data_IF_520362257174
#
_entry.id   IF_520362257174
#
_cell.length_a   1.000
_cell.length_b   1.000
_cell.length_c   1.000
_cell.angle_alpha   90.00
_cell.angle_beta   90.00
_cell.angle_gamma   90.00
#
_symmetry.space_group_name_H-M   'P 1'
#
loop_
_entity.id
_entity.type
_entity.pdbx_description
1 polymer ?
#
# COMPACT_ATOMS: atom_id res chain seq x y z
N UNK A 1 18.74 -0.23 11.21
CA UNK A 1 18.18 -0.08 10.09
C UNK A 1 17.17 1.11 9.50
N UNK A 2 16.77 1.96 10.41
CA UNK A 2 16.11 2.74 10.35
C UNK A 2 16.23 4.58 10.19
N UNK A 3 17.54 4.01 10.68
CA UNK A 3 18.59 5.73 10.41
C UNK A 3 19.16 5.72 9.25
N UNK A 4 19.86 4.63 8.56
CA UNK A 4 20.51 4.97 7.00
C UNK A 4 19.37 5.18 6.12
N UNK A 5 18.16 4.40 6.28
CA UNK A 5 16.91 4.48 5.11
C UNK A 5 16.32 6.43 5.45
N UNK A 6 16.50 6.94 6.22
CA UNK A 6 16.28 8.36 6.85
C UNK A 6 17.16 9.04 6.03
N UNK A 7 18.64 8.59 6.50
CA UNK A 7 19.64 9.92 5.75
C UNK A 7 19.53 9.59 4.50
N UNK A 8 19.25 8.76 3.49
CA UNK A 8 18.94 8.84 1.66
C UNK A 8 17.78 9.45 1.58
N UNK A 9 16.38 9.27 1.90
CA UNK A 9 15.27 9.82 1.35
C UNK A 9 15.92 12.04 1.87
N UNK A 10 16.49 12.06 2.75
CA UNK A 10 16.62 13.43 3.57
C UNK A 10 17.31 13.97 2.27
N UNK A 11 18.73 13.36 2.10
CA UNK A 11 19.55 13.87 0.49
C UNK A 11 18.97 14.06 -0.63
N UNK A 12 17.88 13.02 -0.90
CA UNK A 12 17.29 13.18 -2.35
C UNK A 12 16.18 14.34 -2.27
N UNK A 13 15.47 14.78 -0.91
CA UNK A 13 14.82 15.70 -0.66
C UNK A 13 15.54 17.31 -0.64
N UNK A 14 16.49 17.40 -0.12
CA UNK A 14 17.44 18.47 -0.26
C UNK A 14 17.65 18.81 -1.58
N UNK A 15 18.19 17.78 -2.59
CA UNK A 15 18.92 17.84 -3.70
C UNK A 15 17.83 18.40 -4.98
N UNK A 16 16.64 17.89 -4.86
CA UNK A 16 15.36 18.28 -5.14
C UNK A 16 14.91 19.70 -5.24
N UNK A 17 14.65 19.79 -3.72
CA UNK A 17 14.53 21.15 -3.53
C UNK A 17 15.19 22.18 -3.86
N UNK A 18 16.87 21.92 -3.83
CA UNK A 18 17.49 22.84 -4.15
C UNK A 18 17.34 23.27 -5.51
N UNK A 19 17.25 21.89 -6.47
CA UNK A 19 17.84 21.90 -7.76
C UNK A 19 15.94 22.80 -8.55
N UNK A 20 15.31 22.20 -7.99
CA UNK A 20 13.91 23.61 -8.47
C UNK A 20 13.99 24.91 -8.18
N UNK A 21 14.78 25.30 -6.82
CA UNK A 21 14.54 26.84 -6.47
C UNK A 21 15.27 27.12 -7.83
N UNK A 22 16.64 26.46 -8.16
CA UNK A 22 17.91 26.81 -8.98
C UNK A 22 17.53 27.43 -10.83
N UNK A 23 16.03 26.34 -10.49
CA UNK A 23 15.04 26.69 -12.29
C UNK A 23 13.81 27.14 -11.90
N UNK A 24 13.84 27.90 -10.76
CA UNK A 24 12.04 28.51 -10.43
C UNK A 24 12.29 29.72 -11.60
N UNK A 25 12.94 30.31 -12.31
CA UNK A 25 12.64 31.31 -13.35
C UNK A 25 12.59 30.60 -14.73
N UNK A 26 13.37 29.84 -14.83
CA UNK A 26 13.45 29.16 -16.23
C UNK A 26 12.77 28.27 -16.86
N UNK A 27 11.59 27.55 -15.53
CA UNK A 27 11.11 26.05 -15.53
C UNK A 27 9.47 26.54 -14.71
N UNK A 28 9.12 26.98 -15.75
CA UNK A 28 7.49 26.89 -15.18
C UNK A 28 7.06 25.71 -14.24
N UNK A 29 7.21 24.15 -14.56
CA UNK A 29 6.86 23.02 -13.74
C UNK A 29 8.10 23.03 -12.48
N UNK A 30 8.94 24.03 -12.51
CA UNK A 30 9.65 24.19 -11.52
C UNK A 30 9.05 24.86 -10.14
N UNK A 31 8.78 26.14 -11.29
CA UNK A 31 8.40 27.51 -10.54
C UNK A 31 6.54 26.62 -9.84
N UNK A 32 5.69 26.25 -10.42
CA UNK A 32 4.96 25.29 -10.33
C UNK A 32 4.70 24.57 -8.92
N UNK A 33 5.96 23.70 -9.36
CA UNK A 33 5.98 22.42 -7.88
C UNK A 33 6.67 23.37 -6.47
N UNK A 34 7.45 24.18 -6.43
CA UNK A 34 7.84 25.14 -5.48
C UNK A 34 6.88 26.04 -5.17
N UNK A 35 5.79 26.82 -5.90
CA UNK A 35 4.88 27.92 -5.13
C UNK A 35 3.86 26.91 -4.56
N UNK A 36 3.86 25.98 -4.88
CA UNK A 36 2.58 24.44 -4.38
C UNK A 36 3.21 23.89 -3.23
N UNK A 37 4.44 23.71 -3.08
CA UNK A 37 5.15 22.85 -1.97
C UNK A 37 5.27 23.82 -0.94
N UNK A 38 5.10 25.28 -0.94
CA UNK A 38 5.48 26.53 0.06
C UNK A 38 4.38 26.96 0.23
N UNK A 39 2.97 26.55 -0.40
CA UNK A 39 1.79 26.97 0.10
C UNK A 39 1.25 26.32 0.32
N UNK A 40 1.13 24.70 0.03
CA UNK A 40 0.80 24.01 1.48
C UNK A 40 1.02 23.78 2.10
N UNK A 41 2.57 23.75 2.75
CA UNK A 41 3.21 23.38 3.71
C UNK A 41 3.51 24.57 4.79
N UNK A 42 3.31 25.68 4.31
CA UNK A 42 3.55 27.11 5.09
C UNK A 42 5.07 27.09 5.15
N UNK A 43 5.68 27.16 4.36
CA UNK A 43 7.05 26.95 4.19
C UNK A 43 7.71 28.20 3.11
N UNK A 44 9.07 28.52 3.03
CA UNK A 44 9.69 28.95 2.65
C UNK A 44 11.18 29.00 2.24
N UNK A 45 11.86 28.43 0.91
CA UNK A 45 13.11 28.02 0.81
C UNK A 45 13.23 26.74 1.14
N UNK A 46 14.68 25.93 1.01
CA UNK A 46 14.80 24.95 1.49
C UNK A 46 15.22 24.68 3.12
N UNK A 47 16.16 25.52 3.53
CA UNK A 47 15.63 25.75 5.06
C UNK A 47 15.49 26.94 5.96
N UNK A 48 16.13 28.06 5.07
CA UNK A 48 15.49 29.49 5.47
C UNK A 48 14.91 30.56 3.71
N UNK A 49 13.79 31.20 4.14
CA UNK A 49 13.83 32.39 3.07
C UNK A 49 14.93 33.09 2.65
N UNK A 50 15.77 32.94 2.75
CA UNK A 50 17.14 33.78 2.88
C UNK A 50 18.12 33.16 1.46
N UNK A 51 17.60 32.31 1.61
CA UNK A 51 18.20 31.08 0.12
C UNK A 51 17.67 31.81 -0.86
N UNK A 52 16.63 32.64 -1.44
CA UNK A 52 16.08 33.39 -2.52
C UNK A 52 16.91 34.76 -2.29
N UNK A 53 17.31 35.06 -1.26
CA UNK A 53 18.29 36.29 -2.01
C UNK A 53 19.44 35.87 -2.59
N UNK A 54 20.05 35.18 -2.60
CA UNK A 54 21.17 34.16 -3.20
C UNK A 54 20.69 33.79 -5.10
N UNK A 55 19.43 33.84 -5.46
CA UNK A 55 19.10 33.41 -6.97
C UNK A 55 18.76 33.98 -7.29
N UNK A 56 19.01 34.73 -9.04
CA UNK A 56 18.38 35.02 -9.81
C UNK A 56 16.98 34.98 -10.28
N UNK A 57 16.01 34.68 -9.28
CA UNK A 57 14.82 34.36 -9.93
C UNK A 57 13.94 35.47 -10.60
N UNK A 58 14.50 36.69 -9.93
CA UNK A 58 13.10 38.09 -10.11
C UNK A 58 13.62 38.97 -11.06
N UNK A 59 15.21 38.77 -11.82
CA UNK A 59 15.60 39.43 -12.73
C UNK A 59 15.40 39.41 -13.96
N UNK A 60 14.69 40.16 -14.78
CA UNK A 60 14.44 40.13 -16.15
C UNK A 60 16.02 40.25 -16.95
N UNK A 61 15.89 39.71 -17.86
CA UNK A 61 17.04 38.89 -19.08
C UNK A 61 17.72 39.92 -19.96
N UNK A 62 16.63 41.26 -19.48
CA UNK A 62 16.78 42.05 -20.20
C UNK A 62 17.94 43.26 -19.82
N UNK A 63 18.07 43.52 -18.52
CA UNK A 63 19.08 44.87 -18.63
C UNK A 63 19.89 44.10 -16.76
N UNK A 64 21.14 42.88 -17.26
CA UNK A 64 21.89 43.21 -16.35
C UNK A 64 23.18 42.45 -16.65
N UNK A 65 24.24 43.17 -17.26
CA UNK A 65 25.38 42.55 -17.71
C UNK A 65 25.57 41.42 -17.11
N UNK A 66 26.53 40.49 -18.03
CA UNK A 66 26.48 39.06 -17.24
C UNK A 66 27.91 38.64 -15.96
N UNK A 67 28.20 40.26 -16.06
CA UNK A 67 29.53 40.54 -15.08
C UNK A 67 29.36 40.66 -13.93
N UNK A 68 28.16 40.36 -13.18
CA UNK A 68 27.57 40.47 -11.88
C UNK A 68 27.23 39.05 -11.31
N UNK A 69 27.20 37.91 -11.90
CA UNK A 69 26.93 36.75 -11.47
C UNK A 69 28.19 35.67 -11.42
N UNK A 70 29.35 36.46 -10.51
CA UNK A 70 30.67 36.23 -10.15
C UNK A 70 30.64 36.49 -8.63
N UNK A 71 30.77 35.07 -7.59
CA UNK A 71 30.47 35.00 -6.14
C UNK A 71 29.22 34.92 -5.74
N UNK A 72 28.67 34.44 -4.55
CA UNK A 72 27.88 33.96 -4.14
C UNK A 72 27.15 35.33 -3.46
N UNK A 73 27.20 36.15 -4.35
CA UNK A 73 26.72 37.59 -3.83
C UNK A 73 25.28 37.70 -3.76
N UNK A 74 24.71 38.15 -2.71
CA UNK A 74 23.27 38.88 -2.56
C UNK A 74 23.02 39.29 -3.60
N UNK A 75 21.77 38.88 -4.31
CA UNK A 75 21.28 39.96 -5.35
C UNK A 75 20.21 40.72 -5.38
N UNK A 76 19.10 40.05 -4.55
CA UNK A 76 17.93 41.13 -3.50
C UNK A 76 17.59 40.32 -2.55
N UNK A 77 16.41 41.48 -1.70
CA UNK A 77 16.07 40.27 -0.46
C UNK A 77 14.32 40.83 -0.76
N UNK A 78 14.57 39.89 -1.97
CA UNK A 78 13.03 39.67 -2.55
C UNK A 78 12.99 38.27 -2.39
N UNK A 79 11.82 37.87 -1.84
CA UNK A 79 10.71 36.59 -2.15
C UNK A 79 9.62 35.83 -3.18
N UNK A 80 9.33 34.79 -3.79
CA UNK A 80 8.54 34.51 -4.48
C UNK A 80 7.68 34.90 -3.43
N UNK A 81 6.18 35.42 -4.22
CA UNK A 81 4.79 35.34 -3.26
C UNK A 81 4.36 34.58 -2.85
N UNK A 82 4.51 33.12 -3.17
CA UNK A 82 4.55 31.75 -2.65
C UNK A 82 5.24 31.54 -1.57
N UNK A 83 6.03 32.57 -0.51
CA UNK A 83 6.27 32.50 0.39
C UNK A 83 4.98 33.11 1.66
N UNK A 84 4.12 33.86 1.09
CA UNK A 84 3.67 34.66 1.99
C UNK A 84 2.80 34.12 2.98
N UNK A 85 2.80 34.34 4.42
CA UNK A 85 2.10 34.02 5.29
C UNK A 85 0.00 34.46 5.54
N UNK A 86 -0.42 33.90 5.57
CA UNK A 86 -2.15 33.74 5.71
C UNK A 86 -2.35 34.27 6.95
N UNK A 87 -1.70 34.15 7.81
CA UNK A 87 -1.96 34.21 9.14
C UNK A 87 -1.90 35.52 9.70
N UNK A 88 -1.04 36.86 9.19
CA UNK A 88 -1.09 37.91 9.53
C UNK A 88 -2.30 38.60 8.48
N UNK A 89 -3.23 40.02 9.27
CA UNK A 89 -3.96 40.59 8.56
C UNK A 89 -3.88 41.80 7.58
N UNK A 90 -1.65 41.60 7.69
CA UNK A 90 -1.45 42.73 6.89
C UNK A 90 -1.36 42.46 5.38
N UNK A 91 -1.12 43.23 4.12
CA UNK A 91 -0.23 42.71 3.40
C UNK A 91 0.93 42.17 3.41
N UNK A 92 0.81 40.97 2.96
CA UNK A 92 2.57 40.28 2.59
C UNK A 92 3.68 41.11 2.00
N UNK A 93 4.93 41.68 2.54
CA UNK A 93 5.53 42.21 2.35
C UNK A 93 6.63 40.91 1.37
N UNK A 94 6.87 40.74 0.35
CA UNK A 94 7.42 39.86 -0.35
C UNK A 94 8.64 40.29 -1.01
N UNK A 95 8.67 41.78 -1.35
CA UNK A 95 9.73 42.70 -1.67
C UNK A 95 10.75 43.34 -0.49
N UNK A 96 11.78 43.21 -0.79
CA UNK A 96 12.52 44.60 0.35
C UNK A 96 12.34 44.15 2.01
N UNK A 97 12.64 42.69 2.00
CA UNK A 97 11.42 41.59 2.85
C UNK A 97 12.46 42.15 4.64
N UNK A 98 13.64 42.59 4.23
CA UNK A 98 14.65 43.17 5.40
C UNK A 98 14.63 44.44 6.00
N UNK A 99 14.00 44.76 4.51
CA UNK A 99 13.85 45.92 4.63
C UNK A 99 12.89 46.90 5.59
N UNK A 100 12.96 48.20 6.87
CA UNK A 100 11.62 48.54 7.22
C UNK A 100 10.62 49.31 6.22
N UNK A 101 9.28 49.27 6.22
CA UNK A 101 8.24 49.70 5.51
C UNK A 101 7.67 51.30 5.93
N UNK A 102 8.45 52.23 5.52
CA UNK A 102 7.81 53.56 5.80
C UNK A 102 5.95 53.39 5.86
N UNK A 103 5.43 53.06 4.53
CA UNK A 103 4.24 53.31 3.89
C UNK A 103 3.30 52.34 5.32
N UNK A 104 3.55 50.80 5.48
CA UNK A 104 2.85 50.16 6.55
C UNK A 104 2.98 49.80 7.49
N UNK A 105 4.20 50.93 8.12
CA UNK A 105 5.08 50.63 9.61
C UNK A 105 5.56 48.96 9.32
N UNK A 106 6.30 48.58 8.34
CA UNK A 106 6.33 47.60 8.70
C UNK A 106 7.92 47.28 9.37
N UNK A 107 7.86 46.58 10.60
CA UNK A 107 9.31 45.64 11.28
C UNK A 107 9.52 44.44 10.84
N UNK A 108 10.84 43.79 10.31
CA UNK A 108 10.58 42.86 10.17
C UNK A 108 11.39 41.57 11.71
N UNK A 109 11.95 42.83 12.33
CA UNK A 109 12.08 42.22 13.76
C UNK A 109 10.70 41.75 14.44
N UNK A 110 9.38 42.56 14.28
CA UNK A 110 8.56 42.30 15.06
C UNK A 110 7.69 41.57 14.47
N UNK A 111 7.46 41.32 13.11
CA UNK A 111 6.66 41.28 12.35
C UNK A 111 6.71 40.54 10.81
N UNK A 112 6.95 39.21 10.53
CA UNK A 112 7.60 39.13 9.17
C UNK A 112 6.37 38.43 8.71
N UNK A 113 6.50 38.52 7.79
CA UNK A 113 4.81 38.56 7.03
C UNK A 113 4.88 37.15 5.61
N UNK A 114 6.28 36.90 6.43
CA UNK A 114 6.60 35.05 5.55
C UNK A 114 6.69 34.24 6.01
N UNK A 115 6.38 32.53 5.56
CA UNK A 115 7.29 31.38 6.32
C UNK A 115 8.35 31.34 6.91
N UNK A 116 8.98 31.58 8.18
CA UNK A 116 10.21 31.25 8.58
C UNK A 116 10.51 29.73 8.51
N UNK A 117 9.75 28.83 8.27
CA UNK A 117 9.78 27.50 8.20
C UNK A 117 10.54 27.09 7.01
N UNK A 118 11.96 26.45 6.96
CA UNK A 118 12.02 25.40 5.88
C UNK A 118 11.59 24.75 5.40
N UNK A 119 11.07 24.14 4.16
CA UNK A 119 10.52 23.81 3.87
C UNK A 119 11.27 21.91 3.55
N UNK A 120 12.57 21.82 3.90
CA UNK A 120 13.01 20.24 4.01
C UNK A 120 12.70 19.75 5.11
N UNK A 121 12.19 20.59 6.68
CA UNK A 121 12.04 20.03 7.65
C UNK A 121 10.46 19.65 8.11
N UNK A 122 9.77 20.84 7.25
CA UNK A 122 8.34 20.81 7.25
C UNK A 122 7.50 19.91 6.30
N UNK A 123 8.15 19.24 5.50
CA UNK A 123 8.06 18.34 4.18
C UNK A 123 8.66 16.62 5.24
N UNK A 124 9.33 16.51 5.61
CA UNK A 124 9.60 15.67 6.25
C UNK A 124 9.39 15.14 7.51
N UNK A 125 8.63 16.13 8.32
CA UNK A 125 7.70 15.93 9.32
C UNK A 125 6.53 15.43 8.78
N UNK A 126 5.94 15.82 8.06
CA UNK A 126 4.61 15.38 7.70
C UNK A 126 4.53 13.85 6.67
N UNK A 127 5.74 13.75 5.86
CA UNK A 127 6.24 12.29 5.50
C UNK A 127 6.14 11.29 6.66
N UNK A 128 6.85 11.66 7.25
CA UNK A 128 6.98 10.76 8.88
C UNK A 128 5.78 10.88 9.42
N UNK A 129 4.93 11.40 9.72
CA UNK A 129 3.45 11.28 10.41
C UNK A 129 2.96 10.63 9.65
N UNK A 130 2.78 10.70 8.12
CA UNK A 130 1.72 10.14 7.49
C UNK A 130 2.33 8.81 7.43
N UNK A 131 3.44 8.85 7.26
CA UNK A 131 4.08 7.27 7.11
C UNK A 131 3.87 6.30 7.87
N UNK A 132 3.96 6.74 9.44
CA UNK A 132 3.53 5.96 10.73
C UNK A 132 2.08 5.38 10.66
N UNK A 133 0.70 6.51 10.27
CA UNK A 133 -0.30 6.02 10.51
C UNK A 133 -0.39 4.70 9.18
N UNK A 134 -0.26 4.78 7.76
CA UNK A 134 0.00 4.13 7.29
C UNK A 134 0.66 2.88 7.51
N UNK A 135 1.47 2.76 8.25
CA UNK A 135 2.87 1.63 8.28
C UNK A 135 2.06 0.70 9.72
N UNK A 136 0.70 1.59 10.00
CA UNK A 136 0.01 1.24 11.65
C UNK A 136 -1.13 -0.01 11.02
N UNK A 137 -1.55 1.03 10.14
CA UNK A 137 -2.81 0.05 9.01
C UNK A 137 -2.66 -0.87 8.26
N UNK A 138 -1.24 -0.76 7.55
CA UNK A 138 -1.14 -1.74 6.92
C UNK A 138 -0.49 -2.58 7.92
N UNK A 139 0.19 -2.93 8.83
CA UNK A 139 0.22 -3.93 10.41
C UNK A 139 -0.66 -4.52 10.59
N UNK A 140 -1.96 -3.43 10.87
CA UNK A 140 -3.01 -4.61 11.45
C UNK A 140 -3.58 -4.90 10.27
N UNK A 141 -3.52 -4.98 8.94
CA UNK A 141 -3.92 -5.86 7.96
C UNK A 141 -3.51 -6.93 7.63
N UNK A 142 -1.86 -7.14 8.03
CA UNK A 142 -0.96 -8.21 8.03
C UNK A 142 -0.69 -9.31 8.76
N UNK A 143 -1.54 -8.58 10.40
CA UNK A 143 -2.26 -9.14 11.35
C UNK A 143 -3.50 -10.26 11.07
N UNK A 144 -4.47 -9.15 10.55
CA UNK A 144 -6.11 -10.18 10.41
C UNK A 144 -5.44 -11.28 9.57
N UNK A 145 -4.59 -11.23 8.23
CA UNK A 145 -4.38 -12.09 7.07
C UNK A 145 -3.89 -13.18 7.86
N UNK A 146 -2.76 -12.98 8.72
CA UNK A 146 -2.48 -14.08 9.77
C UNK A 146 -3.16 -14.95 10.19
N UNK A 147 -4.26 -14.21 11.25
CA UNK A 147 -5.41 -14.67 11.72
C UNK A 147 -6.31 -15.88 11.00
N UNK A 148 -6.35 -14.75 9.63
CA UNK A 148 -7.38 -15.52 8.92
C UNK A 148 -6.97 -17.07 8.37
N UNK A 149 -5.49 -16.68 8.22
CA UNK A 149 -4.79 -18.05 7.97
C UNK A 149 -5.04 -19.22 8.90
N UNK A 150 -4.93 -18.98 9.71
CA UNK A 150 -4.31 -19.83 11.45
C UNK A 150 -5.87 -20.62 11.09
N UNK A 151 -6.45 -19.49 11.53
CA UNK A 151 -8.47 -20.05 11.38
C UNK A 151 -8.16 -21.12 10.16
N UNK A 152 -8.37 -20.73 9.47
CA UNK A 152 -8.47 -21.98 8.34
C UNK A 152 -7.92 -23.23 7.89
N UNK A 153 -6.72 -22.86 8.73
CA UNK A 153 -5.35 -24.48 9.10
C UNK A 153 -5.99 -25.27 10.12
N UNK A 154 -6.97 -24.29 11.40
CA UNK A 154 -7.04 -25.10 12.68
C UNK A 154 -8.73 -25.86 12.30
N UNK A 155 -9.47 -24.95 10.99
CA UNK A 155 -10.59 -25.59 10.45
C UNK A 155 -10.39 -27.12 9.70
N UNK A 156 -9.04 -26.79 9.10
CA UNK A 156 -9.27 -28.18 7.86
C UNK A 156 -8.26 -29.10 8.80
N UNK A 157 -7.42 -29.03 10.00
CA UNK A 157 -7.06 -29.88 11.28
C UNK A 157 -7.64 -30.82 11.06
N UNK A 158 -9.03 -29.98 12.32
CA UNK A 158 -9.82 -30.72 12.78
C UNK A 158 -11.07 -31.25 11.94
N UNK A 159 -11.51 -30.72 10.84
CA UNK A 159 -11.97 -31.93 9.88
C UNK A 159 -11.38 -33.14 9.42
N UNK A 160 -10.05 -33.02 9.20
CA UNK A 160 -9.02 -34.32 8.52
C UNK A 160 -9.20 -35.23 10.23
N UNK A 161 -9.64 -34.72 11.71
CA UNK A 161 -8.75 -35.32 12.39
C UNK A 161 -10.27 -36.32 12.92
N UNK A 162 -11.25 -35.32 12.84
CA UNK A 162 -12.71 -35.79 13.03
C UNK A 162 -13.25 -37.00 12.03
N UNK A 163 -12.38 -36.99 11.04
CA UNK A 163 -12.51 -38.09 9.76
C UNK A 163 -11.69 -39.53 9.74
N UNK A 164 -10.70 -39.21 10.83
CA UNK A 164 -9.66 -40.40 10.81
C UNK A 164 -10.34 -40.67 12.12
N UNK A 165 -10.61 -40.09 13.19
CA UNK A 165 -11.39 -40.88 13.95
C UNK A 165 -12.55 -42.01 13.86
N UNK A 166 -13.21 -41.79 12.97
CA UNK A 166 -13.92 -43.27 12.39
C UNK A 166 -15.64 -42.78 13.52
N UNK A 167 -16.33 -41.91 13.06
CA UNK A 167 -17.33 -41.42 13.38
C UNK A 167 -18.00 -42.47 14.52
N UNK A 168 -18.10 -42.20 15.50
CA UNK A 168 -18.52 -43.33 16.50
C UNK A 168 -20.34 -42.86 16.80
N UNK A 169 -20.90 -42.01 15.36
CA UNK A 169 -22.24 -41.88 15.75
C UNK A 169 -23.13 -43.29 15.19
N UNK A 170 -23.67 -44.02 16.57
CA UNK A 170 -24.86 -44.66 16.59
C UNK A 170 -25.51 -44.52 15.58
N UNK A 171 -25.89 -44.65 14.17
CA UNK A 171 -26.73 -44.40 13.24
C UNK A 171 -27.79 -46.00 13.13
N UNK A 172 -29.29 -45.37 13.85
CA UNK A 172 -29.76 -46.58 13.49
C UNK A 172 -30.68 -46.71 12.91
N UNK A 173 -30.63 -47.60 11.37
CA UNK A 173 -30.81 -47.96 10.31
C UNK A 173 -31.94 -48.94 10.21
N UNK A 174 -33.20 -48.21 10.37
CA UNK A 174 -34.64 -49.19 10.30
C UNK A 174 -34.89 -50.07 8.67
N UNK A 175 -34.45 -51.07 8.92
CA UNK A 175 -34.31 -52.39 7.68
C UNK A 175 -35.82 -52.55 7.43
N UNK A 176 -37.07 -51.87 6.80
CA UNK A 176 -38.60 -52.06 6.08
C UNK A 176 -38.27 -53.31 5.02
N UNK A 177 -38.68 -54.68 5.16
CA UNK A 177 -38.88 -55.52 4.37
C UNK A 177 -40.22 -55.32 3.40
N UNK A 178 -39.84 -54.61 2.44
CA UNK A 178 -40.81 -54.91 0.96
C UNK A 178 -41.77 -55.98 1.09
N UNK A 179 -42.94 -55.67 1.74
CA UNK A 179 -44.07 -57.03 1.28
C UNK A 179 -44.45 -57.19 -0.32
N UNK A 180 -44.11 -56.58 -1.12
CA UNK A 180 -44.50 -56.49 -2.22
C UNK A 180 -43.87 -58.08 -2.53
N UNK A 181 -44.39 -59.53 -2.55
CA UNK A 181 -44.27 -60.71 -3.05
C UNK A 181 -43.32 -60.96 -4.47
N UNK A 182 -41.51 -60.30 -4.86
CA UNK A 182 -41.11 -60.60 -5.94
C UNK A 182 -41.23 -62.11 -5.44
N UNK A 183 -41.87 -63.27 -6.16
CA UNK A 183 -41.85 -64.59 -6.15
C UNK A 183 -40.27 -64.73 -6.78
N UNK A 184 -39.46 -65.13 -5.99
CA UNK A 184 -37.51 -64.88 -6.66
C UNK A 184 -37.88 -66.48 -7.45
N UNK A 185 -37.75 -66.54 -8.64
CA UNK A 185 -37.59 -67.81 -9.33
C UNK A 185 -36.61 -68.45 -8.83
N UNK A 186 -36.91 -69.36 -8.42
CA UNK A 186 -35.79 -70.46 -7.92
C UNK A 186 -34.82 -70.99 -9.05
N UNK A 187 -33.90 -70.17 -8.81
CA UNK A 187 -32.11 -70.26 -9.15
C UNK A 187 -31.44 -70.79 -8.11
N UNK A 188 -31.34 -72.16 -8.30
CA UNK A 188 -31.01 -73.55 -7.81
C UNK A 188 -29.92 -72.87 -7.45
N UNK A 189 -29.57 -72.82 -6.00
CA UNK A 189 -27.94 -72.22 -5.49
C UNK A 189 -26.39 -73.33 -6.08
N UNK A 190 -26.32 -73.11 -6.76
CA UNK A 190 -24.74 -73.36 -7.39
C UNK A 190 -23.89 -72.77 -5.92
N UNK A 191 -23.33 -73.27 -5.27
CA UNK A 191 -22.41 -73.25 -4.63
C UNK A 191 -21.05 -72.79 -5.33
N UNK A 192 -20.96 -71.99 -5.45
CA UNK A 192 -19.67 -71.28 -6.18
C UNK A 192 -18.47 -71.16 -4.90
N UNK A 193 -17.76 -72.43 -4.62
CA UNK A 193 -16.29 -72.32 -3.95
C UNK A 193 -16.00 -71.53 -4.22
N UNK A 194 -15.95 -70.06 -3.66
CA UNK A 194 -14.85 -68.93 -3.79
C UNK A 194 -13.91 -69.41 -3.31
N UNK A 195 -12.57 -70.14 -4.42
CA UNK A 195 -11.46 -70.24 -4.01
C UNK A 195 -10.26 -69.20 -3.44
N UNK A 196 -10.04 -69.47 -2.33
CA UNK A 196 -9.32 -67.99 -1.52
C UNK A 196 -7.72 -68.05 -2.69
N UNK A 197 -7.73 -67.31 -2.97
CA UNK A 197 -6.68 -66.76 -3.51
C UNK A 197 -6.04 -65.79 -2.97
N UNK A 198 -4.35 -66.75 -2.78
CA UNK A 198 -3.15 -66.14 -1.58
C UNK A 198 -3.07 -65.07 -2.32
N UNK A 199 -2.39 -63.97 -0.64
CA UNK A 199 -1.68 -62.75 -0.78
C UNK A 199 -0.58 -62.77 -1.87
N UNK A 200 -0.74 -61.69 -2.98
CA UNK A 200 0.49 -61.88 -3.62
C UNK A 200 1.04 -60.69 -2.46
N UNK A 201 2.39 -60.22 -1.92
CA UNK A 201 3.03 -58.97 -1.52
C UNK A 201 3.28 -58.13 -2.69
N UNK A 202 2.46 -56.92 -2.08
CA UNK A 202 2.83 -55.89 -2.87
C UNK A 202 4.19 -54.91 -2.32
N UNK A 203 5.17 -54.75 -3.07
CA UNK A 203 6.15 -54.12 -3.05
C UNK A 203 6.27 -52.82 -2.58
N UNK A 204 6.55 -52.06 -1.82
CA UNK A 204 6.59 -50.58 -1.45
C UNK A 204 7.01 -49.74 -2.76
N UNK A 205 6.73 -48.75 -3.36
CA UNK A 205 6.95 -47.85 -4.39
C UNK A 205 6.44 -46.28 -3.65
N UNK A 206 7.44 -45.88 -3.28
CA UNK A 206 7.81 -44.10 -3.26
C UNK A 206 7.13 -43.81 -4.47
N UNK A 207 5.74 -42.79 -4.18
CA UNK A 207 6.01 -41.44 -5.35
C UNK A 207 6.44 -40.31 -4.89
N UNK A 208 7.26 -39.84 -5.43
CA UNK A 208 8.44 -38.81 -5.72
C UNK A 208 7.08 -37.56 -5.83
N UNK A 209 6.97 -36.42 -5.17
CA UNK A 209 6.21 -34.89 -5.19
C UNK A 209 7.16 -35.18 -6.48
N UNK A 210 6.48 -34.06 -7.55
CA UNK A 210 6.72 -33.20 -8.44
C UNK A 210 5.81 -32.17 -9.13
N UNK A 211 5.96 -30.90 -9.50
CA UNK A 211 5.19 -29.65 -9.68
C UNK A 211 5.85 -29.63 -11.25
N UNK A 212 4.11 -28.94 -11.87
CA UNK A 212 4.97 -28.21 -13.40
C UNK A 212 3.45 -28.31 -14.34
N UNK A 213 2.65 -27.75 -14.15
CA UNK A 213 2.89 -26.37 -15.93
C UNK A 213 1.87 -26.86 -17.26
N UNK A 214 0.70 -26.34 -17.02
CA UNK A 214 -0.17 -25.68 -18.15
C UNK A 214 0.04 -26.59 -19.47
N UNK A 215 -1.65 -26.54 -20.18
CA UNK A 215 -2.10 -25.98 -21.29
C UNK A 215 -2.82 -26.39 -22.01
N UNK A 216 -4.13 -25.92 -21.75
CA UNK A 216 -5.13 -25.76 -22.52
C UNK A 216 -5.96 -26.93 -23.43
N UNK A 217 -7.04 -27.32 -23.86
CA UNK A 217 -8.09 -26.26 -24.59
C UNK A 217 -9.42 -27.12 -24.88
N UNK A 218 -10.48 -26.16 -24.53
CA UNK A 218 -11.51 -26.43 -25.77
C UNK A 218 -13.10 -27.98 -25.49
N UNK A 219 -13.82 -27.82 -25.41
CA UNK A 219 -15.51 -27.08 -25.98
C UNK A 219 -16.30 -28.18 -25.49
N UNK A 220 -17.24 -27.20 -24.58
CA UNK A 220 -19.17 -27.00 -25.20
C UNK A 220 -19.64 -27.41 -24.71
N UNK A 221 -21.19 -27.45 -24.09
CA UNK A 221 -22.72 -27.77 -24.70
C UNK A 221 -23.45 -28.57 -24.07
N UNK A 222 -24.12 -28.13 -23.02
CA UNK A 222 -25.72 -28.81 -22.68
C UNK A 222 -26.22 -29.90 -22.16
N UNK A 223 -26.80 -29.88 -21.12
CA UNK A 223 -28.07 -29.83 -21.06
C UNK A 223 -28.20 -30.26 -19.53
N UNK A 224 -29.10 -29.60 -18.43
CA UNK A 224 -30.52 -29.63 -18.41
C UNK A 224 -30.49 -30.37 -17.63
N UNK A 225 -30.82 -30.24 -15.82
CA UNK A 225 -31.67 -30.68 -14.92
C UNK A 225 -31.37 -32.35 -14.13
N UNK A 226 -30.98 -32.37 -12.75
CA UNK A 226 -30.98 -33.66 -11.98
C UNK A 226 -30.96 -32.44 -10.57
N UNK A 227 -32.63 -32.30 -9.99
CA UNK A 227 -32.43 -32.00 -8.70
C UNK A 227 -31.39 -32.69 -7.77
N UNK A 228 -30.91 -31.35 -6.65
CA UNK A 228 -30.35 -31.44 -5.29
C UNK A 228 -31.49 -31.89 -4.75
N UNK A 229 -31.68 -33.71 -4.19
CA UNK A 229 -32.61 -34.19 -3.48
C UNK A 229 -31.52 -34.11 -2.22
N UNK A 230 -31.32 -33.74 -1.53
CA UNK A 230 -30.56 -34.39 -0.38
C UNK A 230 -31.42 -34.96 0.59
N UNK A 231 -31.77 -36.30 0.71
CA UNK A 231 -31.52 -37.20 1.89
C UNK A 231 -31.02 -37.20 2.92
N UNK A 232 -31.20 -35.68 4.13
CA UNK A 232 -30.58 -35.30 4.83
C UNK A 232 -30.88 -37.02 5.70
N UNK A 233 -29.72 -38.09 6.29
CA UNK A 233 -29.85 -38.40 7.21
C UNK A 233 -30.29 -38.18 8.33
N UNK A 234 -31.08 -38.07 9.54
CA UNK A 234 -31.95 -37.87 10.31
C UNK A 234 -30.99 -38.38 11.78
N UNK A 235 -29.94 -37.49 11.90
CA UNK A 235 -28.96 -37.84 13.32
C UNK A 235 -29.51 -37.27 14.46
N UNK A 236 -29.70 -37.60 14.90
CA UNK A 236 -30.17 -36.95 16.50
C UNK A 236 -28.62 -36.83 17.00
#
# INVERSE_FOLDING_TARGET
MRIYNGCRYRAKIKGGITKAMFRYSSHLPSKVAIDRLQTRFHCCGRVNYQEWFYIPWFMNEENTERNKIINHKFIADNVPYSCCSTDELYPCIHHGVMQEGTIYKYNPKKQLTIWQAGCEEKLISEMMSVSWRFNAVMSLIIMAMILQVIAVRYLHTAYRNGLHVGNKITCQAYLLRSTTDTKLPKLSVKRKLFRKRKPRQARTLQWITSYSTTRKLIQSSKSENSSDEMLKPICE
#
